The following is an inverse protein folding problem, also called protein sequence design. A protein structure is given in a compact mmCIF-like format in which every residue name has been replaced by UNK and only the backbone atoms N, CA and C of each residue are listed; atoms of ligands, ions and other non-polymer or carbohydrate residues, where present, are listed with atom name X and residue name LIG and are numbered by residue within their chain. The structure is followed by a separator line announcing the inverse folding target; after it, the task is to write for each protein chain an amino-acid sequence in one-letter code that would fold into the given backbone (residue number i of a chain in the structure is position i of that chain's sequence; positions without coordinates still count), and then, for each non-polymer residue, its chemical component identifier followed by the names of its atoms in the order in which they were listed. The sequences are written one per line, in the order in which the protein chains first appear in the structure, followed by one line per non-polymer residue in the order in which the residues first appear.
data_IF_208440721759
#
_entry.id   IF_208440721759
#
_cell.length_a   1.000
_cell.length_b   1.000
_cell.length_c   1.000
_cell.angle_alpha   90.00
_cell.angle_beta   90.00
_cell.angle_gamma   90.00
#
_symmetry.space_group_name_H-M   'P 1'
#
loop_
_entity.id
_entity.type
_entity.pdbx_description
1 polymer ?
#
# COMPACT_ATOMS: atom_id res chain seq x y z
N UNK A 1 -26.79 74.11 -30.37
CA UNK A 1 -26.96 75.31 -29.43
C UNK A 1 -26.26 74.66 -28.38
N UNK A 2 -25.08 75.12 -27.97
CA UNK A 2 -24.28 75.85 -26.71
C UNK A 2 -24.17 75.66 -25.80
N UNK A 3 -22.63 75.38 -24.65
CA UNK A 3 -22.02 75.70 -24.02
C UNK A 3 -22.65 75.46 -22.39
N UNK A 4 -21.88 75.38 -21.94
CA UNK A 4 -22.13 75.07 -20.02
C UNK A 4 -22.74 76.83 -19.66
N UNK A 5 -23.40 76.42 -18.53
CA UNK A 5 -23.31 77.36 -17.35
C UNK A 5 -23.36 76.68 -16.23
N UNK A 6 -22.39 77.09 -15.36
CA UNK A 6 -22.05 77.25 -14.17
C UNK A 6 -23.51 77.72 -12.61
N UNK A 7 -23.32 77.34 -11.47
CA UNK A 7 -23.35 78.59 -10.12
C UNK A 7 -23.60 77.26 -8.82
N UNK A 8 -22.54 76.86 -8.16
CA UNK A 8 -22.47 78.08 -6.57
C UNK A 8 -23.43 77.56 -5.88
N UNK A 9 -23.06 77.11 -4.39
CA UNK A 9 -22.15 78.02 -3.29
C UNK A 9 -22.66 77.70 -1.80
N UNK A 10 -21.77 77.11 -1.06
CA UNK A 10 -21.29 77.86 0.42
C UNK A 10 -20.38 76.83 1.21
N UNK A 11 -19.30 77.01 1.68
CA UNK A 11 -18.71 78.20 2.38
C UNK A 11 -19.09 78.17 3.94
N UNK A 12 -18.09 77.75 4.75
CA UNK A 12 -17.29 78.32 5.73
C UNK A 12 -16.43 78.00 6.26
N UNK A 13 -15.60 78.85 6.84
CA UNK A 13 -14.15 78.75 7.33
C UNK A 13 -13.91 78.80 8.87
N UNK A 14 -12.58 78.07 9.33
CA UNK A 14 -12.11 78.25 10.54
C UNK A 14 -10.79 78.13 10.92
N UNK A 15 -10.03 79.07 11.01
CA UNK A 15 -8.63 78.95 10.87
C UNK A 15 -8.30 79.71 12.55
N UNK A 16 -6.72 79.05 12.77
CA UNK A 16 -6.43 79.02 14.25
C UNK A 16 -4.88 78.67 13.97
N UNK A 17 -3.92 79.60 13.68
CA UNK A 17 -2.44 79.96 13.72
C UNK A 17 -1.50 80.23 15.52
N UNK A 18 -0.75 79.76 15.92
CA UNK A 18 -0.01 80.55 16.61
C UNK A 18 1.11 80.11 17.29
N UNK A 19 2.29 80.08 17.03
CA UNK A 19 3.71 80.57 17.76
C UNK A 19 4.61 79.46 18.33
N UNK A 20 5.26 78.84 17.26
CA UNK A 20 6.97 79.24 17.66
C UNK A 20 7.38 78.51 19.33
N UNK A 21 8.50 77.84 19.62
CA UNK A 21 9.37 78.31 20.73
C UNK A 21 10.37 77.12 20.28
N UNK A 22 12.12 77.82 20.03
CA UNK A 22 12.82 77.13 19.59
C UNK A 22 13.75 76.57 21.38
N UNK A 23 14.13 75.42 21.19
CA UNK A 23 14.59 74.72 22.08
C UNK A 23 16.07 73.92 21.50
N UNK A 24 17.18 74.61 21.45
CA UNK A 24 18.61 74.13 20.42
C UNK A 24 18.98 73.38 21.67
N UNK A 25 19.81 72.11 21.41
CA UNK A 25 20.84 71.27 21.82
C UNK A 25 20.68 70.17 21.14
N UNK A 26 22.40 69.44 20.33
CA UNK A 26 23.34 69.74 20.19
C UNK A 26 23.39 68.74 19.84
N UNK A 27 24.23 68.18 18.80
CA UNK A 27 25.46 67.11 19.02
C UNK A 27 25.70 67.03 17.17
N UNK A 28 27.07 67.56 17.22
CA UNK A 28 27.75 67.63 15.94
C UNK A 28 28.26 66.03 15.44
N UNK A 29 28.42 65.74 14.08
CA UNK A 29 28.92 65.09 13.75
C UNK A 29 29.39 64.90 12.22
N UNK A 30 29.74 65.89 11.64
CA UNK A 30 30.07 66.43 10.22
C UNK A 30 31.09 65.13 9.72
N UNK A 31 30.51 64.75 8.58
CA UNK A 31 31.74 63.64 7.49
C UNK A 31 31.10 64.28 5.83
N UNK A 32 30.66 65.44 5.99
CA UNK A 32 29.96 65.61 4.48
C UNK A 32 31.15 66.72 3.96
N UNK A 33 32.02 65.34 3.02
CA UNK A 33 33.19 66.50 2.14
C UNK A 33 32.58 67.56 1.34
N UNK A 34 33.42 68.52 1.12
CA UNK A 34 33.19 69.73 0.60
C UNK A 34 32.31 69.70 -0.98
N UNK A 35 31.30 69.56 -0.98
CA UNK A 35 30.83 69.96 -2.56
C UNK A 35 31.19 71.66 -2.59
N UNK A 36 32.00 71.82 -3.56
CA UNK A 36 32.30 73.26 -4.40
C UNK A 36 30.64 73.13 -5.11
N UNK A 37 30.04 74.68 -4.78
CA UNK A 37 29.27 75.46 -5.14
C UNK A 37 29.86 75.48 -6.82
N UNK A 38 29.90 74.75 -7.81
CA UNK A 38 29.43 74.87 -9.13
C UNK A 38 29.70 73.16 -10.23
N UNK A 39 28.47 72.47 -8.95
CA UNK A 39 28.74 71.18 -10.05
C UNK A 39 28.12 71.15 -10.83
N UNK A 40 28.54 71.52 -11.87
CA UNK A 40 28.65 70.03 -13.38
C UNK A 40 29.36 68.95 -13.43
N UNK A 41 27.69 68.28 -13.00
CA UNK A 41 27.88 66.98 -13.46
C UNK A 41 29.01 66.64 -14.52
N UNK A 42 30.45 67.15 -14.73
CA UNK A 42 31.44 66.28 -15.42
C UNK A 42 31.58 64.93 -15.69
N UNK A 43 30.35 64.79 -16.57
CA UNK A 43 31.01 63.07 -17.13
C UNK A 43 32.71 63.02 -17.32
N UNK A 44 33.62 62.49 -16.39
CA UNK A 44 34.81 62.36 -16.32
C UNK A 44 35.13 60.94 -17.11
N UNK A 45 35.17 61.13 -18.46
CA UNK A 45 35.65 60.08 -19.47
C UNK A 45 36.72 59.23 -18.85
N UNK A 46 36.46 57.73 -18.17
CA UNK A 46 37.90 57.42 -18.18
C UNK A 46 38.99 56.94 -18.86
N UNK A 47 39.84 56.72 -17.90
CA UNK A 47 41.23 56.99 -19.36
C UNK A 47 41.97 55.79 -19.13
N UNK A 48 41.72 54.87 -18.09
CA UNK A 48 42.87 53.69 -17.39
C UNK A 48 41.17 52.44 -17.11
N UNK A 49 41.71 51.63 -17.30
CA UNK A 49 40.48 50.18 -16.79
C UNK A 49 40.40 50.69 -15.14
N UNK A 50 41.67 50.89 -14.48
CA UNK A 50 41.85 51.40 -12.75
C UNK A 50 40.88 52.26 -12.70
N UNK A 51 40.55 53.34 -12.98
CA UNK A 51 39.32 54.54 -12.92
C UNK A 51 38.19 53.83 -13.42
N UNK A 52 37.76 52.27 -13.62
CA UNK A 52 36.67 51.59 -13.70
C UNK A 52 36.13 50.59 -12.36
N UNK A 53 37.25 50.31 -12.01
CA UNK A 53 37.18 49.33 -10.51
C UNK A 53 36.15 49.85 -9.70
N UNK A 54 35.24 48.99 -9.76
CA UNK A 54 33.56 49.02 -9.19
C UNK A 54 33.93 48.22 -8.09
N UNK A 55 34.87 47.78 -7.63
CA UNK A 55 35.05 46.99 -6.04
C UNK A 55 34.28 45.39 -6.05
N UNK A 56 33.60 44.82 -7.12
CA UNK A 56 33.34 43.54 -7.09
C UNK A 56 34.69 42.92 -8.10
N UNK A 57 34.60 42.05 -6.79
CA UNK A 57 35.77 41.04 -7.37
C UNK A 57 35.50 39.87 -8.94
N UNK A 58 33.95 39.69 -8.55
CA UNK A 58 33.37 39.45 -10.09
C UNK A 58 32.90 40.11 -11.61
N UNK A 59 33.49 41.14 -11.49
CA UNK A 59 33.27 41.96 -12.29
C UNK A 59 35.02 42.07 -13.70
N UNK A 60 35.20 42.28 -14.37
CA UNK A 60 36.16 42.53 -15.09
C UNK A 60 35.96 43.85 -15.96
N UNK A 61 36.73 44.69 -15.38
CA UNK A 61 36.71 46.42 -15.83
C UNK A 61 37.36 47.20 -16.43
N UNK A 62 37.04 47.35 -17.60
CA UNK A 62 37.50 48.05 -18.66
C UNK A 62 36.82 49.38 -19.29
N UNK A 63 38.02 50.16 -19.28
CA UNK A 63 37.78 51.40 -20.44
C UNK A 63 37.92 51.73 -21.41
N UNK A 64 36.48 51.47 -21.90
CA UNK A 64 36.65 51.87 -23.81
C UNK A 64 35.96 52.94 -24.15
N UNK A 65 36.52 53.80 -24.92
CA UNK A 65 36.02 55.19 -25.74
C UNK A 65 35.44 55.76 -24.71
N UNK A 66 36.30 56.06 -23.19
CA UNK A 66 36.00 56.81 -22.25
C UNK A 66 34.61 56.61 -21.25
N UNK A 67 34.25 55.37 -21.79
CA UNK A 67 33.42 54.71 -20.81
C UNK A 67 33.63 53.26 -20.26
N UNK A 68 32.79 53.44 -18.66
CA UNK A 68 33.48 52.38 -18.20
C UNK A 68 32.53 50.98 -18.38
N UNK A 69 33.20 49.80 -18.45
CA UNK A 69 32.51 48.40 -18.98
C UNK A 69 32.96 47.57 -17.57
N UNK A 70 31.55 47.25 -17.01
CA UNK A 70 31.85 45.68 -16.14
C UNK A 70 31.54 44.71 -16.80
N UNK A 71 32.33 43.66 -17.04
CA UNK A 71 31.83 42.67 -17.56
C UNK A 71 32.10 41.54 -16.54
N UNK A 72 30.75 40.67 -16.51
CA UNK A 72 30.49 39.84 -15.37
C UNK A 72 31.79 38.25 -15.73
N UNK A 73 32.13 38.25 -14.71
CA UNK A 73 32.95 36.89 -14.44
C UNK A 73 32.25 35.59 -14.29
N UNK A 74 32.16 34.43 -14.98
CA UNK A 74 31.30 33.46 -15.26
C UNK A 74 31.37 32.81 -14.49
N UNK A 75 31.02 31.61 -13.02
CA UNK A 75 31.35 30.72 -12.15
C UNK A 75 31.71 32.10 -11.44
N UNK A 76 32.13 33.42 -10.81
CA UNK A 76 32.52 34.02 -9.69
C UNK A 76 31.12 34.56 -9.12
N UNK A 77 31.09 34.64 -7.80
CA UNK A 77 30.52 35.10 -6.79
C UNK A 77 30.80 36.45 -5.83
N UNK A 78 30.28 37.39 -5.28
CA UNK A 78 30.74 38.56 -4.60
C UNK A 78 29.40 38.16 -3.40
N UNK A 79 28.45 37.14 -3.87
CA UNK A 79 27.37 37.30 -2.50
C UNK A 79 26.96 36.14 -2.70
N UNK A 80 25.99 35.58 -1.70
CA UNK A 80 25.77 34.17 -1.75
C UNK A 80 24.22 34.01 -3.39
N UNK A 81 23.92 35.32 -2.96
CA UNK A 81 22.58 35.36 -4.54
C UNK A 81 23.27 35.42 -5.69
N UNK A 82 24.41 35.44 -5.91
CA UNK A 82 25.08 35.26 -7.12
C UNK A 82 25.39 33.54 -7.20
N UNK A 83 25.40 32.68 -6.87
CA UNK A 83 25.41 31.34 -6.58
C UNK A 83 24.00 30.71 -6.84
N UNK A 84 22.71 31.59 -7.10
CA UNK A 84 21.56 31.22 -6.86
C UNK A 84 21.46 29.77 -8.03
N UNK A 85 21.39 28.75 -7.81
CA UNK A 85 21.03 27.73 -8.68
C UNK A 85 19.67 27.41 -8.79
N UNK A 86 18.71 27.92 -8.24
CA UNK A 86 17.17 27.81 -8.86
C UNK A 86 17.11 25.87 -8.33
N UNK A 87 17.81 25.71 -7.72
CA UNK A 87 17.63 24.53 -7.06
C UNK A 87 17.23 24.95 -5.30
N UNK A 88 15.93 24.73 -5.09
CA UNK A 88 15.49 24.84 -3.60
C UNK A 88 16.04 24.10 -2.93
N UNK A 89 16.83 22.31 -3.14
CA UNK A 89 17.46 21.47 -2.44
C UNK A 89 18.61 21.59 -2.29
N UNK A 90 19.04 22.48 -2.77
CA UNK A 90 20.54 23.16 -2.13
C UNK A 90 20.70 24.50 -1.51
N UNK A 91 21.82 24.15 -0.51
CA UNK A 91 22.17 25.24 -0.10
C UNK A 91 23.81 26.08 -0.77
N UNK A 92 23.27 27.24 -1.37
CA UNK A 92 24.22 28.16 -2.40
C UNK A 92 25.07 28.44 -1.53
N UNK A 93 26.44 28.41 -1.18
CA UNK A 93 27.32 29.20 -0.86
C UNK A 93 28.21 30.04 -1.25
N UNK A 94 29.01 31.34 -1.42
CA UNK A 94 30.18 32.40 -1.93
C UNK A 94 31.26 32.10 -0.70
N UNK A 95 32.07 31.37 -1.89
CA UNK A 95 33.75 31.14 -0.65
C UNK A 95 34.46 31.58 -1.68
N UNK A 96 35.59 32.29 -1.10
CA UNK A 96 36.54 32.61 -2.42
C UNK A 96 36.22 32.61 -3.90
N UNK A 97 35.36 33.38 -4.00
CA UNK A 97 34.56 34.41 -5.14
C UNK A 97 34.22 33.07 -6.10
N UNK A 98 33.75 31.96 -5.62
CA UNK A 98 33.32 30.40 -6.04
C UNK A 98 32.17 30.19 -5.30
N UNK A 99 31.64 29.85 -6.64
CA UNK A 99 29.75 29.12 -6.35
C UNK A 99 30.26 27.65 -5.95
N UNK A 100 29.29 26.72 -4.67
CA UNK A 100 29.45 25.70 -4.41
C UNK A 100 27.90 25.66 -3.66
N UNK A 101 27.36 24.17 -4.27
CA UNK A 101 25.83 24.03 -3.96
C UNK A 101 25.40 22.64 -3.28
N UNK A 102 25.59 22.75 -1.93
CA UNK A 102 25.68 21.91 -0.96
C UNK A 102 23.98 20.89 -1.07
N UNK A 103 24.04 19.63 -1.47
CA UNK A 103 22.41 19.39 -1.28
C UNK A 103 22.15 19.13 0.03
N UNK A 104 21.12 19.51 0.25
CA UNK A 104 20.48 19.52 1.58
C UNK A 104 19.84 18.03 1.46
N UNK A 105 19.83 17.42 2.78
CA UNK A 105 19.77 15.57 3.05
C UNK A 105 18.47 15.78 3.07
N UNK A 106 18.10 15.31 2.42
CA UNK A 106 16.03 14.03 2.86
C UNK A 106 15.33 15.34 1.91
N UNK A 107 15.66 16.36 1.09
CA UNK A 107 15.07 17.21 0.14
C UNK A 107 14.90 16.61 -1.19
N UNK A 108 14.13 16.84 -1.98
CA UNK A 108 13.16 16.69 -3.03
C UNK A 108 12.43 17.65 -3.74
N UNK A 109 12.81 17.96 -4.95
CA UNK A 109 11.87 18.39 -5.82
C UNK A 109 10.66 18.14 -6.78
N UNK A 110 11.38 16.86 -6.58
CA UNK A 110 10.19 15.41 -7.53
C UNK A 110 10.02 14.35 -6.66
N UNK A 111 8.97 13.41 -6.91
CA UNK A 111 8.87 12.37 -6.45
C UNK A 111 10.46 11.51 -6.97
N UNK A 112 10.90 11.30 -7.65
CA UNK A 112 11.98 10.87 -8.32
C UNK A 112 13.44 11.08 -7.54
N UNK A 113 13.26 11.92 -6.94
CA UNK A 113 14.66 12.24 -6.09
C UNK A 113 14.26 11.65 -4.85
N UNK A 114 13.27 10.93 -4.42
CA UNK A 114 12.92 10.10 -3.39
C UNK A 114 12.87 8.21 -3.32
N UNK A 115 13.47 7.94 -4.85
CA UNK A 115 13.55 6.86 -5.21
C UNK A 115 14.33 5.91 -4.07
N UNK A 116 13.29 4.99 -3.32
CA UNK A 116 14.28 4.29 -2.16
C UNK A 116 14.65 3.08 -2.88
N UNK A 117 14.30 2.35 -3.90
CA UNK A 117 14.85 1.67 -5.01
C UNK A 117 14.10 0.41 -4.23
N UNK A 118 13.03 0.61 -3.44
CA UNK A 118 12.02 -0.22 -3.10
C UNK A 118 11.01 -0.16 -4.25
N UNK A 119 10.55 -1.47 -4.63
CA UNK A 119 9.86 -1.68 -5.57
C UNK A 119 8.54 -1.51 -4.75
N UNK A 120 8.54 -1.97 -3.42
CA UNK A 120 6.79 -1.72 -2.69
C UNK A 120 6.69 -0.43 -2.10
N UNK A 121 7.13 0.41 -2.02
CA UNK A 121 6.70 1.54 -1.75
C UNK A 121 6.90 2.65 -2.95
N UNK A 122 5.31 3.31 -3.09
CA UNK A 122 5.53 4.51 -3.89
C UNK A 122 6.05 5.41 -3.31
N UNK A 123 6.82 6.18 -3.97
CA UNK A 123 7.55 7.58 -3.63
C UNK A 123 7.10 9.10 -3.69
N UNK A 124 7.23 9.24 -2.85
CA UNK A 124 6.15 11.50 -3.02
C UNK A 124 7.59 12.21 -2.52
N UNK A 125 7.07 13.15 -3.25
CA UNK A 125 8.32 14.08 -2.62
C UNK A 125 6.89 15.29 -2.18
N UNK A 126 6.65 15.35 -0.74
CA UNK A 126 5.80 16.45 -0.36
C UNK A 126 6.15 18.10 -0.21
N UNK A 127 6.07 18.82 -0.72
CA UNK A 127 6.43 20.05 -0.56
C UNK A 127 6.51 20.69 0.80
N UNK A 128 7.27 22.04 1.18
CA UNK A 128 7.15 22.65 2.26
C UNK A 128 6.23 22.94 2.51
N UNK A 129 5.63 23.92 1.42
CA UNK A 129 4.74 24.63 1.15
C UNK A 129 3.66 24.15 -0.17
N UNK A 130 2.10 24.24 0.13
CA UNK A 130 1.43 24.08 -1.38
C UNK A 130 1.85 24.55 -2.87
N UNK A 131 2.76 25.22 -2.77
CA UNK A 131 3.34 26.39 -4.39
C UNK A 131 4.24 25.24 -4.55
N UNK A 132 4.53 24.77 -5.82
CA UNK A 132 5.30 24.11 -6.87
C UNK A 132 6.55 24.67 -7.13
N UNK A 133 7.60 24.56 -7.12
CA UNK A 133 9.17 24.93 -6.91
C UNK A 133 9.62 24.89 -5.42
N UNK A 134 8.80 24.98 -4.80
CA UNK A 134 9.63 24.82 -3.29
C UNK A 134 10.31 23.31 -3.06
N UNK A 135 11.56 23.20 -2.07
CA UNK A 135 11.75 22.00 -1.69
C UNK A 135 11.18 21.22 -1.17
N UNK A 136 10.59 20.25 -1.18
CA UNK A 136 10.05 19.39 -0.27
C UNK A 136 10.72 18.29 0.79
N UNK A 137 9.98 17.31 1.63
CA UNK A 137 10.67 16.31 1.94
C UNK A 137 10.05 14.91 1.28
N UNK A 138 10.95 14.05 1.25
CA UNK A 138 10.77 12.52 0.96
C UNK A 138 9.76 11.60 2.07
N UNK A 139 8.55 11.25 1.16
CA UNK A 139 7.59 10.30 1.93
C UNK A 139 7.67 8.86 0.83
N UNK A 140 7.76 7.75 1.73
CA UNK A 140 7.69 6.51 0.91
C UNK A 140 6.41 5.62 1.37
N UNK A 141 5.62 5.41 0.51
CA UNK A 141 4.06 4.84 1.10
C UNK A 141 4.07 3.38 0.92
N UNK A 142 4.04 2.78 1.94
CA UNK A 142 3.82 1.07 1.14
C UNK A 142 2.74 1.01 0.53
N UNK A 143 2.83 -0.58 -1.06
CA UNK A 143 1.81 -0.91 -1.44
C UNK A 143 1.32 -1.57 -0.93
N UNK A 144 -0.05 -2.00 -0.65
CA UNK A 144 -0.56 -3.31 0.04
C UNK A 144 -0.32 -4.32 -0.43
N UNK A 145 -0.40 -5.23 0.21
CA UNK A 145 -0.15 -6.71 -0.28
C UNK A 145 1.30 -6.86 -1.47
N UNK A 146 2.25 -5.94 -1.63
CA UNK A 146 3.29 -5.80 -2.52
C UNK A 146 4.50 -6.48 -2.12
N UNK A 147 5.24 -7.46 -2.39
CA UNK A 147 6.70 -8.14 -1.46
C UNK A 147 7.51 -8.06 -2.63
N UNK A 148 8.82 -8.45 -1.39
CA UNK A 148 10.00 -8.57 -2.24
C UNK A 148 10.55 -9.69 -2.08
N UNK A 149 9.80 -10.95 -0.86
CA UNK A 149 10.39 -11.82 -0.60
C UNK A 149 8.89 -12.59 -0.63
N UNK A 150 9.40 -14.10 -0.35
CA UNK A 150 8.55 -14.94 0.31
C UNK A 150 8.22 -14.80 1.40
N UNK A 151 9.24 -14.00 2.50
CA UNK A 151 9.10 -13.96 3.65
C UNK A 151 8.05 -12.93 3.86
N UNK A 152 7.85 -11.65 2.97
CA UNK A 152 6.66 -10.74 3.92
C UNK A 152 5.48 -11.18 3.25
N UNK A 153 5.61 -12.43 2.56
CA UNK A 153 4.08 -13.26 2.64
C UNK A 153 3.41 -14.13 3.69
N UNK A 154 4.27 -14.06 4.48
CA UNK A 154 3.77 -15.24 5.95
C UNK A 154 2.60 -14.57 6.36
N UNK A 155 1.68 -15.10 5.85
CA UNK A 155 0.30 -14.78 6.69
C UNK A 155 0.16 -16.01 8.40
N UNK A 156 1.06 -16.67 8.79
CA UNK A 156 0.98 -17.52 9.50
C UNK A 156 -0.24 -18.29 9.83
N UNK A 157 -0.47 -18.47 8.27
CA UNK A 157 -1.62 -19.78 8.35
C UNK A 157 -0.72 -21.19 8.13
N UNK A 158 -0.81 -22.23 9.05
CA UNK A 158 0.34 -23.05 8.67
C UNK A 158 0.02 -24.43 7.10
N UNK A 159 -1.55 -23.77 6.99
CA UNK A 159 -1.80 -24.68 6.18
C UNK A 159 -2.20 -23.68 4.58
N UNK A 160 -1.44 -22.91 4.65
CA UNK A 160 -1.05 -22.16 3.52
C UNK A 160 0.75 -22.57 3.14
N UNK A 161 0.59 -22.26 1.79
CA UNK A 161 2.36 -22.24 0.82
C UNK A 161 2.39 -20.66 0.27
N UNK A 162 2.93 -19.81 1.11
CA UNK A 162 3.26 -18.38 0.94
C UNK A 162 4.29 -18.24 0.48
N UNK A 163 4.48 -17.48 -1.06
CA UNK A 163 5.03 -16.94 -1.43
C UNK A 163 5.20 -15.62 -2.52
N UNK A 164 6.06 -14.93 -2.82
CA UNK A 164 5.75 -13.69 -3.60
C UNK A 164 5.89 -14.05 -5.41
N UNK A 165 5.09 -13.92 -5.79
CA UNK A 165 4.74 -13.65 -7.36
C UNK A 165 5.84 -12.25 -7.69
N UNK A 166 6.97 -12.55 -7.77
CA UNK A 166 7.98 -11.46 -8.44
C UNK A 166 8.17 -10.98 -9.68
N UNK A 167 6.94 -11.28 -10.55
CA UNK A 167 6.82 -10.41 -11.62
C UNK A 167 5.53 -9.71 -11.64
N UNK A 168 4.46 -10.30 -10.51
CA UNK A 168 3.33 -9.13 -10.31
C UNK A 168 3.40 -8.30 -9.05
N UNK A 169 4.73 -8.35 -8.00
CA UNK A 169 5.03 -7.91 -7.17
C UNK A 169 4.16 -8.08 -6.19
N UNK A 170 3.16 -9.26 -5.91
CA UNK A 170 1.94 -9.41 -4.97
C UNK A 170 2.16 -10.74 -3.86
N UNK A 171 1.85 -11.12 -3.03
CA UNK A 171 1.87 -11.80 -2.17
C UNK A 171 0.57 -12.84 -2.67
N UNK A 172 0.88 -14.37 -2.84
CA UNK A 172 0.61 -15.59 -3.42
C UNK A 172 0.32 -16.68 -2.24
N UNK A 173 -0.91 -16.88 -1.57
CA UNK A 173 -1.38 -17.88 -0.48
C UNK A 173 -2.00 -18.56 -1.06
N UNK A 174 -1.40 -19.60 -1.41
CA UNK A 174 -2.04 -21.36 -1.86
C UNK A 174 -2.08 -22.11 -0.47
N UNK A 175 -3.63 -23.04 -0.90
CA UNK A 175 -3.86 -24.08 0.40
C UNK A 175 -3.45 -25.18 0.37
N UNK A 176 -2.77 -25.77 1.12
CA UNK A 176 -2.11 -26.75 1.63
C UNK A 176 -3.62 -28.05 1.38
N UNK A 177 -3.26 -28.96 0.47
CA UNK A 177 -4.71 -29.92 0.39
C UNK A 177 -4.39 -31.07 1.57
N UNK A 178 -5.08 -31.38 1.87
CA UNK A 178 -5.37 -32.15 3.48
C UNK A 178 -5.18 -31.84 4.99
N UNK A 179 -4.58 -29.91 4.42
CA UNK A 179 -3.79 -29.69 5.84
C UNK A 179 -5.12 -28.73 6.37
N UNK A 180 -5.37 -28.79 7.80
CA UNK A 180 -6.12 -28.12 8.57
C UNK A 180 -5.40 -27.52 9.83
N UNK A 181 -5.96 -26.42 10.32
CA UNK A 181 -5.89 -25.53 11.61
C UNK A 181 -6.89 -25.67 12.76
N UNK A 182 -8.44 -25.80 12.30
CA UNK A 182 -9.02 -26.04 12.85
C UNK A 182 -10.13 -27.20 12.81
N UNK A 183 -10.96 -27.87 13.40
CA UNK A 183 -11.16 -28.89 13.24
C UNK A 183 -12.87 -29.12 11.95
N UNK A 184 -12.88 -27.77 12.13
CA UNK A 184 -14.09 -27.36 10.93
C UNK A 184 -13.27 -27.56 9.44
N UNK A 185 -12.00 -27.23 9.33
CA UNK A 185 -11.17 -27.08 8.31
C UNK A 185 -11.05 -28.92 7.41
N UNK A 186 -11.88 -29.86 8.03
CA UNK A 186 -11.64 -31.26 7.79
C UNK A 186 -13.45 -31.04 7.71
N UNK A 187 -14.65 -30.60 7.38
CA UNK A 187 -15.56 -31.14 7.73
C UNK A 187 -15.69 -31.50 5.69
N UNK A 188 -15.70 -32.89 5.74
CA UNK A 188 -16.52 -33.83 4.61
C UNK A 188 -17.92 -34.00 4.23
N UNK A 189 -18.59 -33.39 4.75
CA UNK A 189 -20.14 -33.20 4.61
C UNK A 189 -20.52 -34.63 4.44
N UNK A 190 -20.18 -35.37 5.46
CA UNK A 190 -20.73 -36.82 5.98
C UNK A 190 -21.10 -36.37 7.06
N UNK A 191 -21.99 -36.65 7.63
CA UNK A 191 -22.80 -36.50 8.80
C UNK A 191 -22.52 -37.69 10.18
N UNK A 192 -21.76 -38.98 9.03
CA UNK A 192 -21.40 -40.38 9.63
C UNK A 192 -20.09 -40.15 9.93
N UNK A 193 -19.19 -39.31 9.89
CA UNK A 193 -17.71 -39.28 10.40
C UNK A 193 -17.80 -38.12 11.76
N UNK A 194 -16.95 -38.12 12.43
CA UNK A 194 -16.50 -37.27 13.39
C UNK A 194 -15.18 -36.89 12.68
N UNK A 195 -15.20 -35.61 12.43
CA UNK A 195 -14.51 -34.58 11.35
C UNK A 195 -13.19 -34.13 12.35
N UNK A 196 -11.81 -34.14 12.48
CA UNK A 196 -11.84 -33.55 13.41
C UNK A 196 -9.76 -33.42 12.58
N UNK A 197 -9.39 -32.35 13.31
CA UNK A 197 -8.09 -31.75 12.60
C UNK A 197 -6.99 -32.03 13.77
N UNK A 198 -6.06 -33.03 13.50
CA UNK A 198 -4.89 -33.49 14.10
C UNK A 198 -3.56 -32.80 14.06
N UNK A 199 -3.74 -31.27 15.47
CA UNK A 199 -2.83 -30.89 15.72
C UNK A 199 -1.01 -30.95 15.29
N UNK A 200 -1.12 -32.35 15.13
CA UNK A 200 0.55 -32.85 15.79
C UNK A 200 0.76 -32.92 13.73
N UNK A 201 -0.12 -33.52 13.51
CA UNK A 201 0.58 -33.58 11.67
C UNK A 201 -0.04 -32.96 11.12
N UNK A 202 -1.21 -31.98 11.37
CA UNK A 202 -1.94 -30.33 10.73
C UNK A 202 -2.87 -31.66 9.31
N UNK A 203 -3.10 -32.49 9.63
CA UNK A 203 -4.20 -33.60 8.55
C UNK A 203 -5.37 -33.87 9.49
N UNK A 204 -6.51 -33.71 8.40
CA UNK A 204 -7.49 -34.20 8.35
C UNK A 204 -7.65 -35.54 9.04
N UNK A 205 -8.37 -35.82 9.73
CA UNK A 205 -9.10 -37.41 9.74
C UNK A 205 -10.52 -37.02 10.41
N UNK A 206 -10.95 -38.52 9.09
CA UNK A 206 -12.59 -38.08 9.34
C UNK A 206 -12.75 -39.81 9.89
N UNK A 207 -13.56 -40.44 11.13
CA UNK A 207 -12.93 -40.94 11.86
C UNK A 207 -14.89 -41.50 11.25
N UNK A 208 -15.31 -42.84 11.25
CA UNK A 208 -16.94 -43.01 11.26
C UNK A 208 -17.23 -43.27 12.31
N UNK A 209 -18.47 -42.67 12.26
CA UNK A 209 -19.40 -42.77 13.77
C UNK A 209 -20.13 -44.06 13.97
N UNK A 210 -19.97 -45.18 14.93
CA UNK A 210 -20.67 -46.57 14.94
C UNK A 210 -21.73 -46.74 14.39
N UNK A 211 -22.64 -47.41 13.65
CA UNK A 211 -24.23 -47.01 13.91
C UNK A 211 -24.46 -45.78 13.14
N UNK A 212 -23.99 -45.53 12.25
CA UNK A 212 -24.41 -43.99 11.87
C UNK A 212 -24.23 -44.64 10.36
N UNK A 213 -25.66 -43.93 9.59
CA UNK A 213 -25.39 -44.00 8.34
C UNK A 213 -26.11 -42.91 7.42
N UNK A 214 -25.74 -42.89 6.40
CA UNK A 214 -26.34 -41.70 4.93
C UNK A 214 -27.55 -42.29 4.69
N UNK A 215 -27.59 -43.26 4.32
CA UNK A 215 -28.61 -43.89 2.97
C UNK A 215 -28.68 -45.37 3.64
N UNK A 216 -29.07 -46.38 2.90
CA UNK A 216 -29.81 -47.46 3.47
C UNK A 216 -28.60 -48.15 3.27
N UNK A 217 -27.58 -48.25 1.98
CA UNK A 217 -26.85 -49.10 1.82
C UNK A 217 -25.80 -49.02 2.62
N UNK A 218 -25.27 -47.90 3.75
CA UNK A 218 -24.17 -47.64 4.18
C UNK A 218 -24.49 -48.66 5.80
N UNK A 219 -25.56 -49.15 5.78
CA UNK A 219 -26.69 -50.17 6.72
C UNK A 219 -26.08 -51.72 6.23
N UNK A 220 -25.57 -52.39 5.20
CA UNK A 220 -25.64 -53.53 5.01
C UNK A 220 -24.42 -54.50 6.07
N UNK A 221 -25.19 -55.05 6.69
CA UNK A 221 -24.97 -56.18 8.18
C UNK A 221 -24.67 -57.38 7.39
N UNK A 222 -24.57 -58.16 6.03
CA UNK A 222 -24.16 -59.23 5.17
C UNK A 222 -25.40 -59.72 5.98
N UNK A 223 -26.27 -60.15 6.42
CA UNK A 223 -27.05 -61.01 6.66
C UNK A 223 -28.39 -60.90 5.35
N UNK A 224 -28.42 -62.20 4.68
CA UNK A 224 -29.69 -61.79 3.63
C UNK A 224 -30.48 -62.25 3.95
N UNK A 225 -31.00 -62.24 4.96
CA UNK A 225 -32.03 -62.26 6.22
C UNK A 225 -32.72 -61.44 6.91
N UNK A 226 -31.76 -59.97 6.61
CA UNK A 226 -32.59 -58.88 7.26
C UNK A 226 -32.47 -58.01 5.86
N UNK A 227 -33.28 -56.88 5.73
CA UNK A 227 -33.20 -55.74 5.32
C UNK A 227 -32.64 -54.26 5.96
N UNK A 228 -31.60 -53.86 5.20
CA UNK A 228 -31.70 -52.73 6.22
C UNK A 228 -31.60 -51.53 5.58
N UNK A 229 -32.18 -50.49 6.54
CA UNK A 229 -32.53 -49.84 6.65
C UNK A 229 -31.48 -48.60 7.12
N UNK A 230 -31.44 -47.08 6.81
CA UNK A 230 -31.05 -45.79 7.25
C UNK A 230 -32.29 -45.01 8.26
N UNK A 231 -32.24 -44.78 9.24
CA UNK A 231 -33.68 -44.19 9.62
C UNK A 231 -32.72 -43.22 11.13
N UNK A 232 -33.89 -42.16 10.46
CA UNK A 232 -32.98 -40.94 11.69
C UNK A 232 -30.90 -40.55 11.48
N UNK A 233 -30.52 -41.55 10.70
CA UNK A 233 -29.15 -41.30 10.77
C UNK A 233 -28.53 -42.67 11.68
N UNK A 234 -29.18 -43.39 11.74
CA UNK A 234 -28.94 -44.82 12.07
C UNK A 234 -29.31 -46.36 11.58
N UNK A 235 -28.61 -47.10 11.92
CA UNK A 235 -28.98 -48.15 11.30
C UNK A 235 -30.29 -48.87 11.12
N UNK A 236 -31.23 -49.55 10.83
CA UNK A 236 -32.52 -50.26 11.65
C UNK A 236 -31.91 -51.79 10.38
N UNK A 237 -31.98 -52.76 10.94
CA UNK A 237 -31.77 -54.10 10.51
C UNK A 237 -32.80 -55.05 10.59
N UNK A 238 -34.49 -55.28 9.50
CA UNK A 238 -35.38 -55.76 9.74
C UNK A 238 -35.53 -56.89 9.59
N UNK A 239 -35.37 -58.16 10.30
CA UNK A 239 -35.58 -59.30 9.41
C UNK A 239 -37.05 -59.39 8.84
N UNK A 240 -36.75 -60.50 7.61
CA UNK A 240 -37.58 -60.65 7.08
C UNK A 240 -38.28 -61.87 6.92
N UNK A 241 -39.63 -61.94 7.56
CA UNK A 241 -40.24 -63.07 7.74
C UNK A 241 -40.24 -64.53 7.03
N UNK A 242 -39.91 -64.48 5.95
CA UNK A 242 -39.77 -65.58 4.98
C UNK A 242 -38.08 -65.13 4.55
N UNK A 243 -37.72 -66.25 5.51
CA UNK A 243 -35.79 -66.06 4.73
C UNK A 243 -35.64 -67.62 5.45
N UNK A 244 -34.23 -67.62 4.73
CA UNK A 244 -33.15 -69.11 5.22
C UNK A 244 -32.46 -68.17 4.76
N UNK A 245 -31.02 -68.96 5.69
CA UNK A 245 -29.21 -68.92 5.60
C UNK A 245 -28.90 -69.98 4.60
N UNK A 246 -29.36 -71.12 5.81
CA UNK A 246 -29.15 -72.75 5.40
C UNK A 246 -30.65 -73.57 4.80
N UNK A 247 -29.94 -74.74 4.61
CA UNK A 247 -31.03 -75.69 4.08
C UNK A 247 -32.39 -76.14 5.32
N UNK A 248 -31.23 -76.31 6.74
CA UNK A 248 -32.29 -76.50 7.75
C UNK A 248 -32.83 -75.33 8.05
N UNK A 249 -32.89 -74.08 7.94
CA UNK A 249 -33.71 -73.33 8.08
C UNK A 249 -35.41 -73.67 7.29
N UNK A 250 -34.99 -74.28 6.31
CA UNK A 250 -36.16 -74.32 5.48
C UNK A 250 -37.11 -75.99 5.47
N UNK A 251 -36.68 -76.29 6.62
CA UNK A 251 -37.21 -77.77 7.52
C UNK A 251 -39.21 -77.55 7.20
N UNK A 252 -39.91 -78.15 6.18
CA UNK A 252 -41.20 -77.76 6.21
C UNK A 252 -42.22 -79.40 7.04
N UNK A 253 -41.09 -80.29 7.46
CA UNK A 253 -41.14 -81.52 8.16
C UNK A 253 -41.81 -82.52 7.53
N UNK A 254 -41.87 -82.21 6.35
CA UNK A 254 -42.63 -83.19 4.96
C UNK A 254 -40.95 -84.06 4.71
N UNK A 255 -41.03 -85.21 5.73
CA UNK A 255 -40.29 -86.05 4.68
C UNK A 255 -40.51 -86.18 2.90
N UNK A 256 -41.12 -86.15 2.36
CA UNK A 256 -41.31 -86.40 0.65
C UNK A 256 -40.80 -84.89 0.24
N UNK A 257 -40.23 -83.73 0.83
CA UNK A 257 -39.53 -83.06 0.03
C UNK A 257 -38.39 -82.83 0.46
N UNK A 258 -36.98 -82.31 -0.53
CA UNK A 258 -35.76 -81.85 -0.04
C UNK A 258 -35.91 -80.56 -0.22
N UNK A 259 -35.79 -80.22 1.03
CA UNK A 259 -35.88 -78.80 1.72
C UNK A 259 -34.54 -77.95 1.14
N UNK A 260 -34.21 -76.68 0.74
CA UNK A 260 -33.08 -76.05 0.36
C UNK A 260 -33.44 -74.49 0.67
N UNK A 261 -32.13 -73.82 0.62
CA UNK A 261 -32.17 -72.44 1.13
C UNK A 261 -31.62 -71.66 -0.34
N UNK A 262 -32.32 -70.94 -1.10
CA UNK A 262 -31.25 -70.14 -2.07
C UNK A 262 -31.64 -68.89 -2.29
N UNK A 263 -30.94 -67.80 -2.54
CA UNK A 263 -31.22 -66.59 -2.31
C UNK A 263 -31.62 -65.81 -1.25
N UNK A 264 -31.73 -66.78 0.38
CA UNK A 264 -32.38 -66.03 1.14
C UNK A 264 -34.02 -67.00 0.93
N UNK A 265 -34.36 -67.48 0.39
CA UNK A 265 -35.68 -67.92 0.26
C UNK A 265 -36.09 -69.68 -0.08
N UNK A 266 -36.95 -70.29 0.87
CA UNK A 266 -36.98 -71.60 1.17
C UNK A 266 -37.84 -72.24 -0.52
N UNK A 267 -37.06 -73.11 -0.56
CA UNK A 267 -37.36 -74.17 -1.72
C UNK A 267 -37.82 -75.50 -1.30
N UNK A 268 -38.92 -76.17 -1.53
CA UNK A 268 -39.03 -77.18 -0.83
C UNK A 268 -39.97 -78.27 -2.22
N UNK A 269 -38.73 -78.76 -2.75
CA UNK A 269 -38.82 -79.97 -4.01
C UNK A 269 -39.59 -81.45 -3.71
N UNK A 270 -40.28 -81.89 -4.47
CA UNK A 270 -40.98 -82.56 -4.36
C UNK A 270 -39.72 -84.31 -4.95
N UNK A 271 -39.88 -85.05 -4.09
CA UNK A 271 -39.54 -86.17 -4.10
C UNK A 271 -40.06 -87.46 -4.68
N UNK A 272 -40.20 -87.57 -6.36
CA UNK A 272 -41.07 -88.70 -6.94
C UNK A 272 -40.87 -90.01 -5.92
N UNK A 273 -42.04 -90.55 -5.99
CA UNK A 273 -42.21 -91.79 -5.20
C UNK A 273 -42.28 -92.03 -3.89
N UNK A 274 -42.34 -90.74 -3.00
CA UNK A 274 -42.15 -90.91 -2.19
C UNK A 274 -43.76 -91.60 -1.43
N UNK A 275 -43.50 -92.23 -0.41
CA UNK A 275 -44.55 -92.76 0.34
C UNK A 275 -44.59 -92.04 1.34
N UNK A 276 -45.27 -91.02 2.14
CA UNK A 276 -45.27 -90.85 3.91
C UNK A 276 -45.32 -91.93 4.54
N UNK A 277 -44.40 -92.60 5.50
CA UNK A 277 -44.91 -93.39 6.50
C UNK A 277 -45.85 -92.95 7.74
#
# INVERSE_FOLDING_TARGET
MEKEVCVRKKILMGLGMVAVFFVFLGWQGEAWSKIPATGVLTYRPCRSDRECDDKNPCTRDFCKNGKCYHLRVVGCCATVKDCDDKNPCTRDVCKGNKCYHFKIKDCCVTPRDCDDNNPCTEDFCRPYLAAAGVGGKCYHKPILDCCTSDRECEDNNPCTKDFCDKKKRRCVHTRIPECCVTDRDCDDGNRCTRDYCDKKTRTCVHKPIPDCCVKDKDCDDGDPCTKDYCVDGKCVHKRLEVCCKEDRDCDDKNPCTKDYCKEGQCYHEKIENCEPK
#
